data_IF_090940057995
#
_entry.id   IF_090940057995
#
_cell.length_a   1.000
_cell.length_b   1.000
_cell.length_c   1.000
_cell.angle_alpha   90.00
_cell.angle_beta   90.00
_cell.angle_gamma   90.00
#
_symmetry.space_group_name_H-M   'P 1'
#
loop_
_entity.id
_entity.type
_entity.pdbx_description
1 polymer ?
#
# COMPACT_ATOMS: atom_id res chain seq x y z
N UNK A 1 12.10 -1.05 -10.61
CA UNK A 1 12.09 -0.69 -8.61
C UNK A 1 11.68 -1.72 -8.81
N UNK A 2 11.82 -2.83 -7.72
CA UNK A 2 11.01 -3.99 -7.40
C UNK A 2 9.88 -3.14 -6.79
N UNK A 3 8.63 -3.81 -7.81
CA UNK A 3 7.46 -3.23 -6.94
C UNK A 3 6.98 -3.74 -5.41
N UNK A 4 7.69 -4.70 -4.82
CA UNK A 4 7.18 -4.96 -3.36
C UNK A 4 8.82 -4.77 -2.65
N UNK A 5 9.01 -3.64 -1.50
CA UNK A 5 10.17 -3.53 -0.87
C UNK A 5 9.68 -4.28 0.07
N UNK A 6 10.86 -4.70 1.14
CA UNK A 6 10.85 -5.65 2.20
C UNK A 6 12.36 -5.25 2.88
N UNK A 7 12.05 -4.68 4.16
CA UNK A 7 12.70 -4.45 5.20
C UNK A 7 12.46 -5.36 6.21
N UNK A 8 13.43 -6.32 6.58
CA UNK A 8 13.44 -7.72 7.89
C UNK A 8 14.42 -8.11 7.05
N UNK A 9 13.83 -9.65 7.95
CA UNK A 9 14.95 -11.00 7.64
C UNK A 9 14.65 -11.22 6.53
N UNK A 10 16.06 -11.81 5.18
CA UNK A 10 15.62 -11.71 3.89
C UNK A 10 14.85 -13.35 3.96
N UNK A 11 14.91 -14.32 4.62
CA UNK A 11 14.07 -15.42 4.74
C UNK A 11 12.82 -14.96 5.04
N UNK A 12 12.19 -14.16 5.82
CA UNK A 12 10.82 -13.93 5.99
C UNK A 12 9.90 -13.20 4.79
N UNK A 13 10.68 -12.55 4.29
CA UNK A 13 9.95 -11.83 2.72
C UNK A 13 9.05 -12.64 2.36
N UNK A 14 9.40 -13.90 1.92
CA UNK A 14 8.44 -14.98 1.47
C UNK A 14 6.83 -15.29 1.91
N UNK A 15 6.86 -15.27 3.60
CA UNK A 15 5.94 -15.29 4.32
C UNK A 15 5.42 -14.11 4.66
N UNK A 16 6.04 -13.36 4.56
CA UNK A 16 5.56 -11.71 4.69
C UNK A 16 3.99 -11.27 3.50
N UNK A 17 5.04 -11.89 2.08
CA UNK A 17 4.38 -11.38 0.84
C UNK A 17 2.98 -12.65 1.02
N UNK A 18 3.19 -13.98 1.29
CA UNK A 18 2.18 -14.59 1.00
C UNK A 18 0.87 -14.20 2.33
N UNK A 19 1.76 -14.12 3.65
CA UNK A 19 0.34 -13.49 4.58
C UNK A 19 -0.40 -12.20 4.25
N UNK A 20 0.42 -11.36 3.83
CA UNK A 20 -0.46 -10.21 3.05
C UNK A 20 -1.31 -9.90 1.94
N UNK A 21 -1.03 -11.45 1.22
CA UNK A 21 -1.52 -11.71 -0.30
C UNK A 21 -2.96 -12.28 0.79
N UNK A 22 -2.81 -13.37 1.35
CA UNK A 22 -3.96 -13.85 2.10
C UNK A 22 -5.33 -12.93 2.84
N UNK A 23 -4.53 -11.88 3.72
CA UNK A 23 -4.97 -10.64 4.31
C UNK A 23 -5.65 -9.84 3.32
N UNK A 24 -5.15 -9.37 2.52
CA UNK A 24 -5.87 -8.71 1.73
C UNK A 24 -6.94 -9.35 0.40
N UNK A 25 -7.22 -10.87 0.56
CA UNK A 25 -8.05 -11.75 -0.08
C UNK A 25 -9.10 -11.72 1.06
N UNK A 26 -9.04 -11.65 2.50
CA UNK A 26 -9.92 -12.18 3.26
C UNK A 26 -10.74 -10.94 3.75
N UNK A 27 -9.86 -9.86 3.87
CA UNK A 27 -10.00 -8.47 4.99
C UNK A 27 -9.87 -7.21 4.09
N UNK A 28 -9.39 -7.44 2.70
CA UNK A 28 -9.22 -6.18 1.68
C UNK A 28 -10.49 -5.55 1.13
N UNK A 29 -11.78 -6.02 1.59
CA UNK A 29 -12.36 -4.83 0.98
C UNK A 29 -12.28 -4.09 2.42
N UNK A 30 -12.09 -2.77 2.08
CA UNK A 30 -12.35 -1.42 3.12
C UNK A 30 -13.47 -0.77 2.62
N UNK A 31 -14.79 -1.12 2.04
CA UNK A 31 -15.83 -0.46 1.56
C UNK A 31 -15.58 1.19 0.84
N UNK A 32 -15.94 2.12 1.13
CA UNK A 32 -15.63 3.59 0.16
C UNK A 32 -14.45 3.66 0.52
N UNK A 33 -13.41 3.64 0.38
CA UNK A 33 -12.24 3.67 0.21
C UNK A 33 -11.42 2.84 -0.60
N UNK A 34 -12.16 2.05 -1.17
CA UNK A 34 -11.22 0.75 -2.17
C UNK A 34 -11.47 -0.39 -1.60
N UNK A 35 -11.24 -1.19 -2.75
CA UNK A 35 -11.16 -2.56 -2.34
C UNK A 35 -9.88 -3.26 -2.95
N UNK A 36 -8.86 -4.20 -1.86
CA UNK A 36 -7.43 -4.19 -2.04
C UNK A 36 -7.80 -6.11 -2.31
N UNK A 37 -9.14 -6.07 -2.75
CA UNK A 37 -9.20 -8.29 -2.22
C UNK A 37 -8.78 -8.69 -3.56
N UNK A 38 -8.56 -8.45 -4.56
CA UNK A 38 -7.40 -8.99 -5.56
C UNK A 38 -6.49 -9.58 -5.16
N UNK A 39 -5.75 -9.46 -4.18
CA UNK A 39 -4.54 -9.61 -3.83
C UNK A 39 -3.51 -9.07 -4.20
N UNK A 40 -1.86 -9.27 -3.87
CA UNK A 40 -0.72 -8.85 -4.30
C UNK A 40 -0.24 -8.89 -5.98
N UNK A 41 -0.83 -10.28 -6.44
CA UNK A 41 -0.42 -10.40 -7.44
C UNK A 41 -1.15 -9.65 -8.60
N UNK A 42 -2.08 -8.72 -8.67
CA UNK A 42 -2.88 -8.04 -9.10
C UNK A 42 -2.29 -6.81 -8.84
N UNK A 43 -2.44 -5.96 -7.37
CA UNK A 43 -2.03 -4.92 -6.93
C UNK A 43 -0.78 -4.02 -7.42
N UNK A 44 0.24 -5.16 -7.22
CA UNK A 44 1.49 -4.94 -7.90
C UNK A 44 1.43 -4.29 -9.43
N UNK A 45 0.79 -4.20 -10.20
CA UNK A 45 0.83 -3.98 -11.42
C UNK A 45 0.56 -2.55 -11.33
N UNK A 46 -0.17 -1.51 -10.29
CA UNK A 46 -0.82 -0.53 -10.08
C UNK A 46 -0.33 0.25 -8.77
N UNK A 47 0.28 -0.24 -7.86
CA UNK A 47 0.79 0.52 -6.48
C UNK A 47 1.76 -0.42 -6.58
N UNK A 48 2.89 0.45 -5.06
CA UNK A 48 3.77 -0.04 -4.58
C UNK A 48 3.48 -0.36 -3.52
N UNK A 49 4.01 -1.67 -3.08
CA UNK A 49 4.25 -2.15 -1.28
C UNK A 49 5.01 -2.06 -0.97
N UNK A 50 5.27 -1.74 0.48
CA UNK A 50 6.13 -1.37 1.41
C UNK A 50 5.83 -2.54 2.50
N UNK A 51 6.96 -3.17 2.95
CA UNK A 51 6.45 -4.22 4.03
C UNK A 51 7.74 -4.17 5.19
N UNK A 52 7.42 -3.70 6.44
CA UNK A 52 8.58 -3.47 7.48
C UNK A 52 8.06 -5.19 8.81
N UNK A 53 9.19 -5.55 8.40
CA UNK A 53 9.21 -6.63 9.76
C UNK A 53 9.34 -6.48 10.68
N UNK A 54 8.16 -6.25 12.16
CA UNK A 54 8.03 -5.47 13.63
C UNK A 54 8.27 -6.62 14.35
N UNK A 55 8.17 -6.80 15.57
CA UNK A 55 8.10 -7.61 16.51
C UNK A 55 6.67 -8.15 16.79
N UNK A 56 6.46 -9.86 16.06
CA UNK A 56 5.59 -9.97 16.04
C UNK A 56 4.51 -9.81 15.02
N UNK A 57 4.58 -9.43 13.80
CA UNK A 57 3.94 -9.09 12.83
C UNK A 57 4.61 -8.05 11.69
N UNK A 58 3.90 -7.16 10.86
CA UNK A 58 4.18 -6.84 9.70
C UNK A 58 3.49 -5.56 9.37
N UNK A 59 4.65 -4.29 9.62
CA UNK A 59 4.10 -2.67 9.03
C UNK A 59 3.75 -2.83 7.77
N UNK A 60 2.49 -2.63 7.12
CA UNK A 60 2.11 -2.64 5.38
C UNK A 60 2.24 -0.66 5.04
N UNK A 61 2.52 -0.77 3.81
CA UNK A 61 2.39 0.34 3.52
C UNK A 61 1.91 0.28 1.83
N UNK A 62 1.21 0.71 1.67
CA UNK A 62 0.41 0.41 -0.22
C UNK A 62 0.29 1.45 -0.99
N UNK A 63 0.67 1.85 -1.89
CA UNK A 63 0.46 3.37 -2.19
C UNK A 63 0.21 3.32 -3.90
N UNK A 64 0.06 4.48 -4.66
CA UNK A 64 -0.08 4.24 -5.91
C UNK A 64 0.91 4.90 -6.23
N UNK A 65 1.66 4.09 -7.94
CA UNK A 65 2.82 4.02 -8.30
C UNK A 65 3.08 5.72 -9.02
N UNK A 66 1.54 6.26 -9.44
CA UNK A 66 1.41 7.09 -10.26
C UNK A 66 1.00 8.34 -9.60
N UNK A 67 1.18 9.70 -9.64
CA UNK A 67 0.93 10.55 -8.76
C UNK A 67 -0.83 11.23 -9.79
N UNK A 68 -1.58 10.44 -10.04
CA UNK A 68 -2.85 10.50 -10.78
C UNK A 68 -3.91 10.84 -9.37
N UNK A 69 -3.40 10.61 -8.41
CA UNK A 69 -4.25 10.68 -7.40
C UNK A 69 -4.83 9.12 -6.90
N UNK A 70 -5.40 9.05 -5.65
CA UNK A 70 -6.08 7.86 -4.60
C UNK A 70 -5.99 7.95 -3.70
N UNK A 71 -5.80 6.31 -3.15
CA UNK A 71 -5.54 6.09 -1.76
C UNK A 71 -4.28 5.74 -1.62
N UNK A 72 -3.37 5.95 -0.77
CA UNK A 72 -2.64 5.20 -0.04
C UNK A 72 -2.97 4.68 1.88
N UNK A 73 -2.62 3.43 2.26
CA UNK A 73 -3.31 2.60 2.77
C UNK A 73 -2.00 2.05 3.89
N UNK A 74 -1.90 2.27 5.08
CA UNK A 74 -1.17 1.60 5.70
C UNK A 74 -1.86 1.12 7.15
N UNK A 75 -1.45 0.05 7.34
CA UNK A 75 -2.09 -1.04 8.27
C UNK A 75 -0.91 -2.04 9.01
N UNK A 76 -0.97 -2.81 10.30
CA UNK A 76 0.20 -3.68 10.65
C UNK A 76 -0.79 -4.76 10.07
N UNK A 77 0.00 -6.31 10.12
CA UNK A 77 -0.52 -7.63 10.32
C UNK A 77 0.09 -8.58 11.63
N UNK A 78 -0.55 -8.64 12.53
CA UNK A 78 -0.32 -9.93 13.10
C UNK A 78 0.44 -10.97 12.44
N UNK A 79 1.41 -11.69 12.60
CA UNK A 79 2.07 -12.55 11.94
C UNK A 79 1.81 -13.89 12.78
N UNK A 80 0.72 -14.45 13.83
CA UNK A 80 0.53 -15.30 14.30
C UNK A 80 -1.11 -15.75 13.90
N UNK A 81 -1.69 -14.37 14.07
CA UNK A 81 -3.21 -14.23 14.38
C UNK A 81 -3.71 -14.61 12.05
N UNK A 82 -2.93 -13.75 11.72
CA UNK A 82 -2.76 -12.87 10.15
C UNK A 82 -4.20 -12.37 10.30
N UNK A 83 -4.68 -11.24 11.53
CA UNK A 83 -5.25 -10.18 11.75
C UNK A 83 -4.70 -8.77 11.31
N UNK A 84 -5.67 -8.13 10.52
CA UNK A 84 -5.20 -6.74 10.19
C UNK A 84 -5.29 -5.66 11.07
N UNK A 85 -4.46 -4.70 11.66
CA UNK A 85 -5.07 -3.58 12.40
C UNK A 85 -4.86 -2.43 11.97
N UNK A 86 -5.11 -1.13 12.71
CA UNK A 86 -4.75 0.11 12.61
C UNK A 86 -4.90 0.59 11.27
N UNK A 87 -5.72 0.16 10.55
CA UNK A 87 -5.95 0.84 9.26
C UNK A 87 -6.22 2.18 9.00
N UNK A 88 -5.15 3.21 8.01
CA UNK A 88 -4.90 4.33 8.36
C UNK A 88 -5.14 4.95 6.37
N UNK A 89 -6.21 5.56 6.10
CA UNK A 89 -5.77 6.15 4.62
C UNK A 89 -6.10 7.31 4.20
N UNK A 90 -5.03 7.59 3.75
CA UNK A 90 -4.67 8.40 3.24
C UNK A 90 -5.14 9.19 2.22
N UNK A 91 -5.67 10.32 1.90
CA UNK A 91 -5.31 10.59 -0.13
C UNK A 91 -4.33 10.85 -0.80
N UNK A 92 -3.97 10.32 -1.90
CA UNK A 92 -2.89 11.26 -2.63
C UNK A 92 -3.94 12.21 -3.55
N UNK A 93 -3.31 13.36 -3.79
CA UNK A 93 -4.37 13.93 -4.36
C UNK A 93 -3.01 14.64 -5.71
N UNK A 94 -3.72 14.50 -7.15
CA UNK A 94 -2.51 14.90 -8.04
C UNK A 94 -1.72 15.76 -8.08
N UNK A 95 -0.80 15.86 -8.74
CA UNK A 95 -0.29 17.27 -9.10
C UNK A 95 -0.73 17.98 -9.25
N UNK A 96 -1.28 19.54 -8.74
CA UNK A 96 -1.98 20.53 -9.55
C UNK A 96 -1.31 21.30 -10.78
N UNK A 97 -2.28 21.14 -12.00
CA UNK A 97 -2.07 21.40 -13.14
C UNK A 97 -1.26 23.38 -12.81
N UNK A 98 0.24 23.38 -12.82
CA UNK A 98 0.76 24.90 -13.02
C UNK A 98 0.60 25.33 -14.06
N UNK A 99 -0.57 26.12 -14.40
CA UNK A 99 -0.59 26.50 -15.45
C UNK A 99 0.14 27.64 -15.81
N UNK A 100 1.84 27.92 -16.38
CA UNK A 100 3.05 28.57 -16.13
C UNK A 100 2.23 29.69 -17.51
N UNK A 101 0.90 29.66 -18.01
CA UNK A 101 0.92 31.17 -19.01
C UNK A 101 0.48 31.91 -18.40
N UNK A 102 -0.02 32.00 -16.74
CA UNK A 102 -0.45 33.35 -16.67
C UNK A 102 0.27 34.37 -15.47
N UNK A 103 1.74 34.19 -16.11
CA UNK A 103 2.70 34.88 -15.14
C UNK A 103 3.54 35.76 -16.05
N UNK A 104 2.77 36.21 -16.65
CA UNK A 104 3.85 37.54 -17.24
C UNK A 104 3.21 39.10 -17.18
N UNK A 105 4.25 39.66 -16.46
CA UNK A 105 3.70 41.15 -16.15
C UNK A 105 2.89 42.22 -17.63
N UNK A 106 1.87 42.82 -16.83
CA UNK A 106 1.14 43.60 -17.86
C UNK A 106 1.84 45.12 -17.88
#
# INVERSE_FOLDING_TARGET
MDDIQFEGKPYARKKAIALLDQVLKEQGDLGVYGDLSAGVAILIDTMGISIEEQQGGYSISIYPKDASGGHDFSFTIDSHTGQRSDVVVGEVLPEPDIDVTKTGPS
#
